data_IF_303277512006
#
_entry.id   IF_303277512006
#
_cell.length_a   1.000
_cell.length_b   1.000
_cell.length_c   1.000
_cell.angle_alpha   90.00
_cell.angle_beta   90.00
_cell.angle_gamma   90.00
#
_symmetry.space_group_name_H-M   'P 1'
#
loop_
_entity.id
_entity.type
_entity.pdbx_description
1 polymer ?
#
# COMPACT_ATOMS: atom_id res chain seq x y z
N UNK A 1 41.37 -58.12 -0.54
CA UNK A 1 40.77 -56.83 -1.31
C UNK A 1 39.22 -57.22 -1.42
N UNK A 2 38.79 -58.47 -1.18
CA UNK A 2 37.28 -59.25 -1.63
C UNK A 2 36.58 -58.82 -0.87
N UNK A 3 37.17 -58.63 1.07
CA UNK A 3 36.16 -58.24 1.85
C UNK A 3 35.26 -56.50 2.08
N UNK A 4 35.98 -55.74 1.67
CA UNK A 4 35.78 -54.25 2.15
C UNK A 4 35.15 -54.40 0.08
N UNK A 5 35.07 -54.61 -0.81
CA UNK A 5 33.93 -54.61 -2.08
C UNK A 5 32.57 -55.22 -1.66
N UNK A 6 32.37 -56.32 -1.06
CA UNK A 6 31.26 -57.02 -0.76
C UNK A 6 30.58 -56.60 0.49
N UNK A 7 31.36 -56.11 1.69
CA UNK A 7 30.49 -54.97 2.62
C UNK A 7 29.97 -53.29 2.11
N UNK A 8 31.17 -53.26 1.00
CA UNK A 8 30.73 -51.46 0.36
C UNK A 8 29.57 -52.09 -0.70
N UNK A 9 29.22 -53.09 -0.56
CA UNK A 9 28.36 -53.80 -1.81
C UNK A 9 26.87 -54.13 -1.22
N UNK A 10 26.92 -54.49 0.23
CA UNK A 10 25.95 -54.70 0.64
C UNK A 10 25.37 -53.78 1.50
N UNK A 11 26.65 -53.08 1.99
CA UNK A 11 26.18 -51.71 2.42
C UNK A 11 25.09 -50.98 1.24
N UNK A 12 25.71 -50.77 -0.13
CA UNK A 12 24.62 -50.04 -0.90
C UNK A 12 23.42 -50.45 -1.38
N UNK A 13 23.37 -51.57 -0.82
CA UNK A 13 22.12 -52.45 -1.36
C UNK A 13 21.24 -52.69 0.27
N UNK A 14 21.48 -52.23 1.13
CA UNK A 14 21.09 -52.19 2.35
C UNK A 14 20.73 -50.46 2.89
N UNK A 15 21.35 -49.91 2.21
CA UNK A 15 21.46 -48.26 2.29
C UNK A 15 21.05 -47.42 0.94
N UNK A 16 20.81 -47.94 0.47
CA UNK A 16 20.40 -47.62 -0.88
C UNK A 16 19.14 -46.35 -1.24
N UNK A 17 18.60 -46.73 0.19
CA UNK A 17 17.67 -45.69 0.20
C UNK A 17 18.02 -44.93 1.49
N UNK A 18 19.04 -44.79 2.14
CA UNK A 18 18.97 -43.78 3.26
C UNK A 18 19.90 -44.39 4.21
N UNK A 19 20.81 -43.51 5.04
CA UNK A 19 21.79 -43.86 6.07
C UNK A 19 21.52 -44.72 7.30
N UNK A 20 20.20 -44.20 7.56
CA UNK A 20 19.72 -44.76 8.87
C UNK A 20 18.25 -45.60 8.59
N UNK A 21 17.74 -46.21 9.31
CA UNK A 21 16.16 -46.84 9.37
C UNK A 21 15.27 -45.65 9.48
N UNK A 22 15.21 -44.31 10.02
CA UNK A 22 14.47 -43.34 9.94
C UNK A 22 13.96 -42.82 8.85
N UNK A 23 15.67 -42.31 8.01
CA UNK A 23 16.16 -41.74 6.54
C UNK A 23 15.05 -42.79 5.54
N UNK A 24 15.16 -44.26 5.24
CA UNK A 24 14.85 -45.04 4.47
C UNK A 24 13.59 -45.13 4.87
N UNK A 25 12.90 -45.13 5.74
CA UNK A 25 10.86 -44.76 5.72
C UNK A 25 10.65 -43.76 5.05
N UNK A 26 11.49 -42.43 5.53
CA UNK A 26 11.14 -41.21 4.92
C UNK A 26 10.80 -41.40 3.12
N UNK A 27 12.39 -41.59 2.69
CA UNK A 27 12.07 -41.56 1.73
C UNK A 27 11.46 -42.80 0.75
N UNK A 28 11.37 -43.96 1.32
CA UNK A 28 10.33 -44.86 1.21
C UNK A 28 9.05 -43.83 0.64
N UNK A 29 8.13 -43.34 2.11
CA UNK A 29 7.10 -42.75 2.50
C UNK A 29 7.10 -41.73 1.06
N UNK A 30 8.19 -40.95 1.24
CA UNK A 30 7.81 -39.57 0.14
C UNK A 30 7.87 -40.49 -1.20
N UNK A 31 8.63 -41.18 -1.70
CA UNK A 31 8.29 -41.88 -2.99
C UNK A 31 7.29 -42.43 -3.05
N UNK A 32 6.28 -43.18 -2.03
CA UNK A 32 4.94 -43.56 -2.35
C UNK A 32 3.72 -42.44 -2.02
N UNK A 33 4.46 -41.28 -1.71
CA UNK A 33 3.27 -40.00 -1.96
C UNK A 33 3.85 -39.65 -3.13
N UNK A 34 4.82 -39.72 -3.70
CA UNK A 34 5.25 -38.67 -5.06
C UNK A 34 3.98 -39.75 -5.80
N UNK A 35 4.18 -40.94 -5.94
CA UNK A 35 3.21 -41.92 -6.45
C UNK A 35 1.89 -41.90 -6.51
N UNK A 36 1.23 -41.68 -5.42
CA UNK A 36 -0.10 -41.51 -5.27
C UNK A 36 -0.41 -39.62 -5.52
N UNK A 37 0.16 -38.50 -6.12
CA UNK A 37 0.22 -37.44 -5.95
C UNK A 37 -1.19 -37.52 -7.48
N UNK A 38 0.00 -38.17 -8.48
CA UNK A 38 -0.69 -38.36 -9.75
C UNK A 38 -1.64 -39.45 -9.90
N UNK A 39 -2.15 -39.86 -9.18
CA UNK A 39 -2.94 -41.11 -8.85
C UNK A 39 -4.65 -40.53 -8.33
N UNK A 40 -4.23 -39.77 -7.53
CA UNK A 40 -5.20 -39.28 -6.61
C UNK A 40 -6.25 -38.59 -7.50
N UNK A 41 -7.90 -38.59 -7.26
CA UNK A 41 -8.68 -37.81 -7.89
C UNK A 41 -9.01 -36.07 -6.95
N UNK A 42 -8.50 -36.47 -6.04
CA UNK A 42 -8.51 -35.04 -5.16
C UNK A 42 -6.68 -34.53 -5.65
N UNK A 43 -5.86 -34.47 -6.93
CA UNK A 43 -4.86 -34.16 -7.32
C UNK A 43 -5.07 -32.21 -7.87
N UNK A 44 -4.40 -31.52 -7.40
CA UNK A 44 -4.35 -30.26 -7.91
C UNK A 44 -3.05 -29.44 -8.44
N UNK A 45 -3.00 -28.92 -8.93
CA UNK A 45 -2.08 -27.96 -9.57
C UNK A 45 -1.47 -26.81 -8.75
N UNK A 46 -0.33 -26.50 -8.24
CA UNK A 46 -0.17 -25.29 -7.41
C UNK A 46 0.64 -24.64 -8.22
N UNK A 47 0.67 -23.38 -8.41
CA UNK A 47 1.52 -22.13 -8.65
C UNK A 47 2.00 -21.31 -7.75
N UNK A 48 3.39 -21.49 -7.64
CA UNK A 48 4.16 -20.87 -6.64
C UNK A 48 5.41 -20.24 -7.09
N UNK A 49 5.81 -19.11 -6.74
CA UNK A 49 7.13 -18.06 -7.10
C UNK A 49 7.41 -18.75 -8.52
N UNK A 50 6.40 -18.64 -9.45
CA UNK A 50 6.74 -19.41 -10.87
C UNK A 50 7.17 -20.29 -11.41
N UNK A 51 6.73 -21.36 -10.45
CA UNK A 51 6.91 -22.86 -10.45
C UNK A 51 5.59 -23.46 -10.18
N UNK A 52 5.68 -24.66 -11.21
CA UNK A 52 4.54 -25.31 -10.98
C UNK A 52 4.48 -26.83 -10.18
N UNK A 53 3.73 -27.25 -9.36
CA UNK A 53 4.06 -28.73 -8.31
C UNK A 53 2.60 -29.32 -8.76
N UNK A 54 2.87 -30.32 -8.22
CA UNK A 54 1.72 -31.16 -8.54
C UNK A 54 1.04 -31.22 -6.53
N UNK A 55 0.08 -31.75 -6.05
CA UNK A 55 -0.70 -31.04 -4.73
C UNK A 55 -1.71 -32.54 -4.54
N UNK A 56 -1.96 -32.48 -3.53
CA UNK A 56 -3.29 -33.22 -2.75
C UNK A 56 -3.79 -32.32 -2.00
N UNK A 57 -5.31 -31.64 -2.59
CA UNK A 57 -6.18 -31.13 -1.60
C UNK A 57 -7.13 -32.15 -0.72
N UNK A 58 -6.78 -32.27 0.40
CA UNK A 58 -7.68 -32.92 1.65
C UNK A 58 -8.65 -32.38 2.28
N UNK A 59 -10.15 -31.99 1.76
CA UNK A 59 -11.02 -31.17 2.37
C UNK A 59 -11.81 -31.62 3.62
N UNK A 60 -10.27 -32.38 4.22
CA UNK A 60 -10.96 -33.29 5.42
C UNK A 60 -11.86 -33.33 5.95
N UNK A 61 -12.19 -34.62 6.51
CA UNK A 61 -13.16 -35.87 6.89
C UNK A 61 -14.07 -35.18 7.88
N UNK A 62 -15.33 -34.13 7.39
CA UNK A 62 -16.37 -33.80 8.30
C UNK A 62 -17.31 -34.96 7.68
N UNK A 63 -17.30 -35.83 8.68
CA UNK A 63 -18.58 -36.46 8.77
C UNK A 63 -19.96 -35.65 9.85
N UNK A 64 -19.81 -34.78 9.17
CA UNK A 64 -21.15 -34.04 10.19
C UNK A 64 -22.04 -33.42 9.05
N UNK A 65 -23.00 -33.66 8.88
CA UNK A 65 -24.32 -34.09 8.03
C UNK A 65 -25.01 -32.47 7.97
N UNK A 66 -23.94 -31.81 7.45
CA UNK A 66 -24.82 -30.47 6.72
C UNK A 66 -23.95 -30.28 5.21
N UNK A 67 -24.71 -30.53 4.13
CA UNK A 67 -24.10 -30.57 2.49
C UNK A 67 -24.03 -28.56 2.37
N UNK A 68 -23.88 -27.85 3.33
CA UNK A 68 -24.15 -26.54 3.14
C UNK A 68 -22.82 -25.72 3.78
N UNK A 69 -21.98 -26.38 4.24
CA UNK A 69 -21.10 -25.82 4.91
C UNK A 69 -19.73 -25.62 4.30
N UNK A 70 -19.92 -24.58 3.52
CA UNK A 70 -18.19 -24.44 3.07
C UNK A 70 -16.96 -24.46 3.87
N UNK A 71 -16.26 -25.73 3.61
CA UNK A 71 -14.88 -26.17 5.07
C UNK A 71 -13.80 -24.26 4.63
N UNK A 72 -13.76 -23.48 5.24
CA UNK A 72 -12.95 -22.12 4.88
C UNK A 72 -11.71 -22.60 5.54
N UNK A 73 -11.46 -23.50 6.14
CA UNK A 73 -9.92 -24.05 6.40
C UNK A 73 -9.78 -25.74 5.79
N UNK A 74 -8.69 -26.05 4.70
CA UNK A 74 -8.74 -26.89 3.83
C UNK A 74 -7.11 -27.65 4.39
N UNK A 75 -6.69 -28.65 4.06
CA UNK A 75 -5.69 -28.90 4.26
C UNK A 75 -5.29 -29.31 2.52
N UNK A 76 -3.36 -28.85 2.57
CA UNK A 76 -3.11 -29.11 1.42
C UNK A 76 -1.67 -30.09 1.88
N UNK A 77 -1.36 -31.08 0.84
CA UNK A 77 -0.22 -32.19 0.85
C UNK A 77 0.53 -32.09 -0.06
N UNK A 78 1.76 -31.72 -0.02
CA UNK A 78 2.71 -31.49 -1.02
C UNK A 78 3.85 -32.64 -0.71
N UNK A 79 4.61 -32.63 -1.84
CA UNK A 79 6.04 -33.35 -1.89
C UNK A 79 6.83 -32.54 -0.72
N UNK A 80 7.91 -33.07 -0.76
CA UNK A 80 9.30 -32.49 -0.02
C UNK A 80 9.96 -31.75 -0.50
N UNK A 81 9.86 -31.42 -2.12
CA UNK A 81 10.31 -30.66 -2.81
C UNK A 81 9.67 -29.29 -2.92
N UNK A 82 8.39 -28.88 -2.05
CA UNK A 82 7.63 -28.01 -1.80
C UNK A 82 7.73 -27.38 -0.46
N UNK A 83 8.47 -26.72 -0.20
CA UNK A 83 8.26 -25.95 0.86
C UNK A 83 7.51 -24.49 1.38
N UNK A 84 6.14 -24.66 1.54
CA UNK A 84 5.47 -23.28 1.93
C UNK A 84 5.28 -22.58 3.09
N UNK A 85 5.98 -21.34 3.39
CA UNK A 85 6.32 -20.84 4.47
C UNK A 85 4.93 -20.40 4.48
N UNK A 86 4.64 -20.32 6.36
CA UNK A 86 3.34 -19.81 6.53
C UNK A 86 3.07 -18.40 5.77
N UNK A 87 2.41 -17.82 5.36
CA UNK A 87 1.63 -16.84 4.80
C UNK A 87 1.98 -16.45 3.15
N UNK A 88 2.62 -18.16 2.77
CA UNK A 88 2.79 -17.76 1.60
C UNK A 88 1.12 -17.74 0.37
N UNK A 89 1.62 -17.48 -0.17
CA UNK A 89 0.08 -16.90 -1.28
C UNK A 89 0.26 -17.92 -2.59
N UNK A 90 -0.37 -18.47 -3.03
CA UNK A 90 -0.32 -19.26 -3.93
C UNK A 90 -2.11 -19.50 -4.97
N UNK A 91 -1.75 -19.93 -6.34
CA UNK A 91 -2.90 -20.24 -7.50
C UNK A 91 -2.48 -21.81 -7.44
N UNK A 92 -3.81 -22.04 -7.12
CA UNK A 92 -4.39 -23.22 -7.13
C UNK A 92 -5.18 -23.96 -8.02
N UNK A 93 -5.46 -25.00 -9.32
CA UNK A 93 -6.23 -25.39 -10.35
C UNK A 93 -6.45 -26.43 -9.98
N UNK A 94 -7.61 -26.52 -10.56
CA UNK A 94 -8.63 -28.13 -10.00
C UNK A 94 -8.55 -28.33 -11.23
N UNK A 95 -7.83 -29.39 -12.03
CA UNK A 95 -8.14 -30.11 -13.07
C UNK A 95 -9.42 -30.21 -13.56
N UNK A 96 -10.52 -31.02 -12.70
CA UNK A 96 -11.73 -31.23 -13.42
C UNK A 96 -12.36 -29.92 -13.29
N UNK A 97 -12.45 -28.91 -13.01
CA UNK A 97 -13.27 -27.87 -12.66
C UNK A 97 -12.93 -26.68 -13.85
N UNK A 98 -11.01 -27.06 -14.26
CA UNK A 98 -10.04 -25.78 -14.86
C UNK A 98 -10.52 -24.42 -14.16
N UNK A 99 -10.49 -24.50 -12.96
CA UNK A 99 -11.20 -23.23 -12.22
C UNK A 99 -9.86 -23.13 -11.17
N UNK A 100 -9.01 -21.78 -11.55
CA UNK A 100 -8.03 -21.29 -10.47
C UNK A 100 -8.78 -20.30 -9.33
N UNK A 101 -7.68 -21.01 -8.35
CA UNK A 101 -8.33 -19.69 -6.98
C UNK A 101 -6.75 -20.16 -5.95
N UNK A 102 -6.77 -18.54 -6.01
CA UNK A 102 -5.96 -18.00 -4.72
C UNK A 102 -6.12 -18.29 -3.53
N UNK A 103 -4.66 -18.87 -2.84
CA UNK A 103 -4.58 -19.57 -1.82
C UNK A 103 -3.67 -19.37 -0.32
N UNK A 104 -3.86 -19.03 0.78
CA UNK A 104 -3.23 -18.37 1.59
C UNK A 104 -2.40 -19.62 2.81
N UNK A 105 -1.46 -20.08 3.13
CA UNK A 105 -0.85 -20.99 4.22
C UNK A 105 -0.67 -20.32 5.25
N UNK A 106 -1.53 -20.47 6.44
CA UNK A 106 -2.08 -20.52 7.30
C UNK A 106 -0.58 -21.11 8.64
N UNK A 107 -0.91 -22.48 7.98
CA UNK A 107 0.21 -23.15 9.36
C UNK A 107 0.82 -24.42 8.58
N UNK A 108 1.93 -24.68 8.86
CA UNK A 108 2.34 -25.94 8.68
C UNK A 108 2.01 -26.92 9.76
N UNK A 109 1.88 -28.01 9.81
CA UNK A 109 1.31 -29.10 10.68
C UNK A 109 2.67 -29.64 11.12
N UNK A 110 3.17 -30.33 11.86
CA UNK A 110 4.68 -30.51 12.78
C UNK A 110 3.86 -32.38 12.57
N UNK A 111 3.92 -32.93 11.46
CA UNK A 111 3.94 -34.37 11.18
C UNK A 111 5.12 -35.12 11.79
N UNK A 112 4.86 -36.24 12.41
CA UNK A 112 5.27 -37.30 12.64
C UNK A 112 5.62 -38.28 11.82
N UNK A 113 5.54 -37.76 10.50
CA UNK A 113 5.06 -38.20 9.18
C UNK A 113 6.67 -37.53 8.19
N UNK A 114 7.03 -38.47 7.71
CA UNK A 114 8.64 -37.82 7.31
C UNK A 114 8.51 -37.87 5.66
N UNK A 115 7.40 -37.86 5.30
CA UNK A 115 7.18 -38.36 3.57
C UNK A 115 6.51 -37.51 2.96
N UNK A 116 6.20 -36.24 3.30
CA UNK A 116 5.26 -35.16 2.86
C UNK A 116 5.17 -34.20 3.81
N UNK A 117 4.69 -33.10 3.54
CA UNK A 117 4.63 -31.35 4.12
C UNK A 117 2.92 -31.65 4.02
N UNK A 118 2.18 -31.19 5.17
CA UNK A 118 1.03 -31.11 5.30
C UNK A 118 0.42 -29.63 5.72
N UNK A 119 -0.30 -28.76 5.22
CA UNK A 119 -0.15 -27.38 5.30
C UNK A 119 -1.91 -27.29 5.72
N UNK A 120 -2.48 -26.19 6.74
CA UNK A 120 -3.56 -25.40 6.70
C UNK A 120 -3.74 -24.56 5.76
N UNK A 121 -4.51 -24.27 4.68
CA UNK A 121 -4.77 -23.81 4.15
C UNK A 121 -6.29 -22.58 3.95
N UNK A 122 -6.25 -21.33 3.68
CA UNK A 122 -7.70 -20.61 3.16
C UNK A 122 -7.63 -20.25 1.83
N UNK A 123 -8.66 -20.18 1.32
CA UNK A 123 -8.98 -19.86 -0.04
C UNK A 123 -8.96 -17.94 0.35
N UNK A 124 -8.72 -17.38 -0.47
CA UNK A 124 -8.53 -16.29 -0.45
C UNK A 124 -10.07 -15.45 -1.81
N UNK A 125 -10.72 -15.60 -1.79
CA UNK A 125 -12.27 -15.61 -2.51
C UNK A 125 -12.47 -14.09 -2.70
N UNK A 126 -11.84 -12.99 -2.50
CA UNK A 126 -12.42 -11.42 -2.80
C UNK A 126 -10.73 -11.05 -3.04
N UNK A 127 -11.05 -9.85 -4.05
CA UNK A 127 -9.86 -9.06 -4.52
C UNK A 127 -10.54 -7.71 -3.81
N UNK A 128 -9.39 -7.13 -2.69
CA UNK A 128 -9.90 -5.78 -2.15
C UNK A 128 -9.22 -4.53 -2.15
N UNK A 129 -9.90 -3.32 -2.58
CA UNK A 129 -8.76 -2.80 -3.02
C UNK A 129 -9.02 -1.60 -1.92
N UNK A 130 -7.23 -0.86 -1.41
CA UNK A 130 -7.16 0.12 -0.44
C UNK A 130 -6.19 1.27 -1.14
N UNK A 131 -6.37 2.28 -1.18
CA UNK A 131 -5.28 3.64 -1.09
C UNK A 131 -4.28 3.81 0.49
N UNK A 132 -3.22 4.04 -0.25
CA UNK A 132 -2.16 3.73 1.21
C UNK A 132 -2.13 5.36 1.65
N UNK A 133 -0.96 5.73 2.15
CA UNK A 133 -0.83 6.74 2.54
C UNK A 133 -0.40 7.79 1.71
N UNK A 134 0.48 7.10 0.71
CA UNK A 134 1.12 7.72 -0.33
C UNK A 134 0.39 8.21 -1.66
N UNK A 135 -1.08 7.34 -1.37
CA UNK A 135 -2.03 7.29 -2.50
C UNK A 135 -1.70 6.30 -3.90
N UNK A 136 -1.20 4.86 -3.85
CA UNK A 136 -1.22 3.96 -4.42
C UNK A 136 -2.07 3.57 -4.34
N UNK A 137 -2.73 3.28 -5.39
CA UNK A 137 -3.69 1.79 -5.34
C UNK A 137 -3.47 0.54 -5.42
N UNK A 138 -3.12 -0.56 -4.24
CA UNK A 138 -3.44 -1.80 -4.00
C UNK A 138 -4.66 -2.45 -4.35
N UNK A 139 -4.34 -4.10 -5.21
CA UNK A 139 -5.10 -4.74 -5.08
C UNK A 139 -4.43 -6.08 -4.50
N UNK A 140 -5.61 -6.39 -3.44
CA UNK A 140 -4.83 -7.87 -2.62
C UNK A 140 -5.85 -8.55 -2.52
N UNK A 141 -5.34 -9.77 -2.42
CA UNK A 141 -6.66 -11.08 -2.29
C UNK A 141 -6.54 -11.48 -0.76
N UNK A 142 -8.01 -11.30 0.15
CA UNK A 142 -8.32 -11.66 0.97
C UNK A 142 -9.65 -12.74 1.40
N UNK A 143 -9.67 -13.25 2.49
CA UNK A 143 -10.83 -13.92 2.87
C UNK A 143 -11.51 -12.91 3.80
N UNK A 144 -12.92 -13.05 3.78
CA UNK A 144 -14.00 -12.34 4.73
C UNK A 144 -14.60 -12.96 5.03
N UNK A 145 -14.42 -12.84 6.58
CA UNK A 145 -15.25 -13.55 7.51
C UNK A 145 -16.74 -12.40 8.49
N UNK A 146 -17.69 -12.68 8.02
CA UNK A 146 -18.41 -12.46 8.91
C UNK A 146 -18.57 -12.60 10.31
N UNK A 147 -18.93 -11.87 11.32
CA UNK A 147 -19.57 -11.99 12.60
C UNK A 147 -19.84 -13.60 12.99
N UNK A 148 -19.54 -14.60 13.03
CA UNK A 148 -20.35 -15.84 13.18
C UNK A 148 -19.52 -17.32 12.44
N UNK A 149 -18.67 -17.06 11.80
CA UNK A 149 -17.59 -18.61 11.28
C UNK A 149 -16.86 -19.19 12.51
N UNK A 150 -16.74 -19.98 13.12
CA UNK A 150 -16.15 -20.10 13.98
C UNK A 150 -14.99 -20.92 13.90
N UNK A 151 -14.26 -21.59 12.60
CA UNK A 151 -12.93 -22.22 12.06
C UNK A 151 -12.12 -21.44 12.49
N UNK A 152 -11.51 -20.41 12.38
CA UNK A 152 -10.87 -19.58 12.02
C UNK A 152 -9.98 -19.32 13.23
N UNK A 153 -10.98 -18.59 14.21
CA UNK A 153 -11.03 -18.18 16.18
C UNK A 153 -9.77 -19.00 16.71
N UNK A 154 -10.13 -20.35 16.65
CA UNK A 154 -9.23 -21.18 17.09
C UNK A 154 -7.59 -20.92 17.05
N UNK A 155 -7.14 -20.56 15.64
CA UNK A 155 -6.06 -19.99 15.49
C UNK A 155 -5.43 -18.51 15.57
N UNK A 156 -6.66 -18.06 15.53
CA UNK A 156 -5.92 -16.92 16.48
C UNK A 156 -6.42 -15.83 17.85
N UNK A 157 -5.41 -16.46 19.18
CA UNK A 157 -5.66 -16.45 20.28
C UNK A 157 -5.82 -15.48 21.11
N UNK A 158 -5.79 -13.82 19.91
CA UNK A 158 -6.65 -12.60 20.26
C UNK A 158 -8.22 -13.12 19.87
N UNK A 159 -8.96 -13.71 20.65
CA UNK A 159 -10.21 -13.17 20.36
C UNK A 159 -10.52 -12.16 20.82
N UNK A 160 -11.29 -11.63 20.38
CA UNK A 160 -12.66 -10.85 20.20
C UNK A 160 -12.59 -10.44 21.56
N UNK A 161 -11.98 -11.38 22.74
CA UNK A 161 -12.84 -11.16 24.16
C UNK A 161 -12.71 -10.23 24.97
N UNK A 162 -11.71 -9.41 24.36
CA UNK A 162 -11.26 -7.90 25.22
C UNK A 162 -12.20 -6.84 24.64
N UNK A 163 -13.01 -6.96 23.82
CA UNK A 163 -14.08 -5.69 22.73
C UNK A 163 -15.65 -6.64 23.88
N UNK A 164 -15.76 -5.80 24.59
CA UNK A 164 -17.33 -5.97 25.49
C UNK A 164 -17.84 -5.40 24.39
N UNK A 165 -18.29 -4.85 23.24
CA UNK A 165 -19.12 -4.27 22.61
C UNK A 165 -18.89 -3.78 21.21
N UNK A 166 -18.79 -5.30 20.68
CA UNK A 166 -18.36 -5.93 19.08
C UNK A 166 -19.63 -4.60 18.21
N UNK A 167 -19.68 -3.63 17.63
CA UNK A 167 -21.15 -3.02 17.47
C UNK A 167 -21.34 -4.15 16.14
N UNK A 168 -22.67 -4.33 16.03
CA UNK A 168 -23.79 -5.23 14.94
C UNK A 168 -22.65 -6.00 13.96
N UNK A 169 -22.17 -5.07 13.38
CA UNK A 169 -21.36 -5.02 11.98
C UNK A 169 -19.85 -5.00 11.95
N UNK A 170 -19.32 -6.13 12.29
CA UNK A 170 -17.93 -6.35 12.16
C UNK A 170 -17.22 -7.32 11.21
N UNK A 171 -16.38 -6.77 10.39
CA UNK A 171 -15.53 -7.63 9.12
C UNK A 171 -14.46 -8.35 10.00
N UNK A 172 -13.60 -9.85 10.01
CA UNK A 172 -12.55 -10.27 9.79
C UNK A 172 -11.91 -10.70 8.37
N UNK A 173 -10.54 -10.13 8.23
CA UNK A 173 -9.98 -10.18 7.15
C UNK A 173 -8.86 -11.20 7.25
N UNK A 174 -8.60 -11.79 6.30
CA UNK A 174 -7.13 -12.96 6.15
C UNK A 174 -6.54 -12.21 5.22
N UNK A 175 -5.43 -11.87 4.94
CA UNK A 175 -4.67 -11.48 3.44
C UNK A 175 -2.92 -11.46 4.20
N UNK A 176 -2.36 -11.85 3.22
CA UNK A 176 -1.02 -12.04 3.45
C UNK A 176 -0.63 -10.12 4.19
N UNK A 177 0.90 -11.05 4.56
CA UNK A 177 1.28 -9.71 5.57
C UNK A 177 1.59 -8.62 4.75
N UNK A 178 1.06 -7.35 4.23
CA UNK A 178 1.69 -6.08 3.81
C UNK A 178 1.48 -4.74 4.69
N UNK A 179 2.92 -4.76 4.99
CA UNK A 179 3.43 -3.63 5.61
C UNK A 179 2.30 -1.99 5.57
N UNK A 180 1.58 -1.95 4.57
CA UNK A 180 0.98 -0.97 4.16
C UNK A 180 -0.68 -1.07 4.75
N UNK A 181 -0.91 -2.51 5.08
CA UNK A 181 -2.09 -2.61 5.84
C UNK A 181 -2.41 -2.17 7.63
N UNK A 182 -2.31 -0.88 7.36
CA UNK A 182 -2.22 -0.22 8.81
C UNK A 182 -3.47 -0.13 9.50
N UNK A 183 -3.64 0.33 10.68
CA UNK A 183 -4.66 0.87 11.46
C UNK A 183 -5.22 2.20 10.54
N UNK A 184 -6.95 2.26 10.07
CA UNK A 184 -6.81 3.30 9.62
C UNK A 184 -7.29 3.47 7.88
N UNK A 185 -6.96 2.49 7.28
CA UNK A 185 -6.99 1.85 6.31
C UNK A 185 -8.69 1.50 5.55
N UNK A 186 -9.17 1.77 5.10
CA UNK A 186 -10.82 2.06 4.33
C UNK A 186 -10.86 0.77 3.14
N UNK A 187 -11.71 0.11 3.07
CA UNK A 187 -11.94 -0.91 2.02
C UNK A 187 -13.41 -0.80 1.42
N UNK A 188 -13.77 -0.93 0.19
CA UNK A 188 -15.20 -0.87 0.14
C UNK A 188 -15.28 -2.24 -0.59
N UNK A 189 -16.76 -2.70 -0.08
CA UNK A 189 -17.16 -3.81 -0.05
C UNK A 189 -18.53 -3.80 -0.47
N UNK A 190 -18.87 -4.07 -1.67
CA UNK A 190 -20.62 -3.61 -2.66
C UNK A 190 -20.54 -2.16 -2.39
N UNK A 191 -21.24 -2.08 -1.49
CA UNK A 191 -21.61 -0.10 -0.83
C UNK A 191 -21.67 0.12 0.15
N UNK A 192 -20.85 -0.47 0.84
CA UNK A 192 -20.50 -0.77 2.28
C UNK A 192 -18.69 -0.09 2.15
N UNK A 193 -18.82 0.43 3.36
CA UNK A 193 -17.33 1.28 3.44
C UNK A 193 -16.33 0.68 5.10
N UNK A 194 -15.44 0.25 5.32
CA UNK A 194 -15.26 -0.58 5.89
C UNK A 194 -13.90 -0.13 6.84
N UNK A 195 -13.39 -0.43 7.46
CA UNK A 195 -11.99 0.73 8.21
C UNK A 195 -11.27 -0.79 8.95
N UNK A 196 -10.21 -0.73 8.84
CA UNK A 196 -9.08 -1.63 9.46
C UNK A 196 -9.23 -0.84 10.89
N UNK A 197 -9.68 -1.44 12.25
CA UNK A 197 -9.23 -1.32 13.31
C UNK A 197 -8.10 -1.61 13.86
N UNK A 198 -7.89 -3.02 13.96
CA UNK A 198 -7.27 -3.61 14.33
C UNK A 198 -6.58 -4.74 13.83
N UNK A 199 -5.10 -5.22 13.60
CA UNK A 199 -4.57 -6.43 13.22
C UNK A 199 -4.02 -7.29 13.90
N UNK A 200 -3.80 -8.58 13.93
CA UNK A 200 -3.20 -9.30 14.26
C UNK A 200 -2.19 -10.02 13.54
N UNK A 201 -0.41 -9.24 13.63
CA UNK A 201 0.22 -9.68 12.83
C UNK A 201 1.49 -10.44 13.26
N UNK A 202 1.05 -11.26 14.57
CA UNK A 202 2.01 -12.08 15.74
C UNK A 202 1.68 -13.68 15.24
N UNK A 203 0.35 -14.00 15.66
CA UNK A 203 -0.15 -14.78 15.62
C UNK A 203 0.38 -16.19 15.14
N UNK A 204 0.36 -15.27 13.96
CA UNK A 204 1.01 -16.18 12.30
C UNK A 204 2.19 -15.49 11.19
N UNK A 205 3.44 -15.80 11.30
CA UNK A 205 4.16 -15.67 10.50
C UNK A 205 3.77 -14.75 9.17
N UNK A 206 3.36 -13.88 8.75
CA UNK A 206 3.10 -13.79 7.32
C UNK A 206 1.87 -13.38 6.84
N UNK A 207 1.31 -13.72 8.04
CA UNK A 207 -0.39 -13.26 7.75
C UNK A 207 -1.19 -12.47 8.65
N UNK A 208 -1.54 -11.53 8.02
CA UNK A 208 -2.58 -10.60 9.04
C UNK A 208 -3.83 -10.84 9.01
N UNK A 209 -4.57 -11.10 10.35
CA UNK A 209 -5.69 -11.23 10.89
C UNK A 209 -6.20 -9.86 11.18
N UNK A 210 -7.18 -9.13 10.34
CA UNK A 210 -7.47 -7.90 10.66
C UNK A 210 -9.17 -7.84 11.08
N UNK A 211 -9.41 -6.93 11.82
CA UNK A 211 -10.77 -6.41 12.42
C UNK A 211 -11.14 -4.96 11.46
N UNK A 212 -12.57 -5.30 11.04
CA UNK A 212 -12.61 -3.89 9.75
C UNK A 212 -14.36 -3.99 10.98
N UNK A 213 -14.03 -2.25 10.67
CA UNK A 213 -15.66 -1.72 11.48
C UNK A 213 -16.32 -1.12 10.19
N UNK A 214 -17.50 -1.16 10.09
CA UNK A 214 -18.31 -0.46 8.88
C UNK A 214 -17.85 1.42 9.29
N UNK A 215 -18.06 1.89 8.67
CA UNK A 215 -17.80 3.29 8.48
C UNK A 215 -18.45 3.90 7.71
N UNK A 216 -18.98 5.37 8.09
CA UNK A 216 -19.70 5.48 7.24
C UNK A 216 -19.11 5.72 5.65
N UNK A 217 -19.85 5.90 4.20
CA UNK A 217 -19.60 6.29 3.13
C UNK A 217 -19.27 7.67 3.35
N UNK A 218 -18.52 7.85 2.23
CA UNK A 218 -18.48 9.43 1.78
C UNK A 218 -18.89 9.83 0.20
N UNK A 219 -20.34 10.04 0.21
CA UNK A 219 -20.36 9.79 -1.51
C UNK A 219 -19.01 10.49 -2.27
N UNK A 220 -18.01 11.15 -1.78
CA UNK A 220 -17.66 11.90 -2.49
C UNK A 220 -16.49 11.41 -3.48
N UNK A 221 -15.49 10.94 -2.18
CA UNK A 221 -14.68 10.01 -1.68
C UNK A 221 -14.40 8.56 -2.48
N UNK A 222 -15.80 7.75 -2.21
CA UNK A 222 -15.70 6.20 -1.94
C UNK A 222 -16.49 6.31 -3.29
N UNK A 223 -15.83 5.34 -4.40
CA UNK A 223 -16.58 5.22 -5.42
C UNK A 223 -17.17 3.54 -5.64
N UNK A 224 -17.94 3.35 -5.36
CA UNK A 224 -18.39 2.53 -6.02
C UNK A 224 -18.46 1.33 -7.27
N UNK A 225 -18.56 1.78 -8.55
CA UNK A 225 -18.04 1.13 -9.50
C UNK A 225 -17.05 0.63 -9.43
N UNK A 226 -15.88 1.78 -9.04
CA UNK A 226 -14.12 0.75 -9.14
C UNK A 226 -14.02 -0.24 -7.58
N UNK A 227 -14.92 -0.25 -6.90
CA UNK A 227 -14.79 -0.52 -5.37
C UNK A 227 -14.08 -0.22 -5.05
N UNK A 228 -13.20 1.46 -4.60
CA UNK A 228 -12.09 2.02 -4.03
C UNK A 228 -13.10 3.03 -2.74
N UNK A 229 -12.27 2.73 -1.97
CA UNK A 229 -12.62 4.16 -1.00
C UNK A 229 -11.33 4.50 -1.00
N UNK A 230 -11.90 6.09 -0.48
CA UNK A 230 -10.65 7.20 -0.65
C UNK A 230 -10.00 7.60 -1.66
N UNK A 231 -10.75 7.87 -2.75
CA UNK A 231 -10.71 7.73 -4.43
C UNK A 231 -9.96 8.95 -4.57
N UNK A 232 -10.40 10.09 -3.88
CA UNK A 232 -9.59 11.41 -4.30
C UNK A 232 -8.22 11.23 -3.51
N UNK A 233 -7.77 10.60 -2.72
CA UNK A 233 -6.70 10.54 -2.63
C UNK A 233 -5.53 9.34 -3.30
N UNK A 234 -5.84 9.25 -4.28
CA UNK A 234 -5.45 8.49 -5.54
C UNK A 234 -4.31 9.40 -6.41
N UNK A 235 -3.25 9.38 -6.20
CA UNK A 235 -2.36 10.51 -7.07
C UNK A 235 -1.15 10.59 -7.17
N UNK A 236 -0.24 10.85 -7.47
CA UNK A 236 1.24 11.02 -8.00
C UNK A 236 1.40 11.65 -6.59
N UNK A 237 2.05 11.34 -5.57
CA UNK A 237 2.88 12.23 -4.58
C UNK A 237 4.36 13.22 -5.44
N UNK A 238 3.80 14.26 -5.58
CA UNK A 238 4.96 15.12 -6.10
C UNK A 238 5.64 15.88 -5.22
N UNK A 239 7.13 16.13 -5.13
CA UNK A 239 8.02 17.39 -4.09
C UNK A 239 7.79 18.57 -5.38
N UNK A 240 7.19 19.82 -4.97
CA UNK A 240 7.18 20.89 -5.95
C UNK A 240 7.76 21.93 -5.13
N UNK A 241 8.02 23.18 -5.73
CA UNK A 241 8.45 24.24 -5.34
C UNK A 241 7.52 25.54 -6.04
N UNK A 242 7.40 26.13 -5.02
CA UNK A 242 6.85 27.66 -5.60
C UNK A 242 7.06 28.59 -6.84
N UNK A 243 9.13 28.22 -6.99
CA UNK A 243 9.06 28.89 -8.30
C UNK A 243 8.86 28.20 -9.06
N UNK A 244 7.88 27.54 -9.20
CA UNK A 244 7.66 26.85 -10.59
C UNK A 244 8.70 25.49 -10.86
N UNK A 245 8.52 24.76 -12.48
CA UNK A 245 9.00 23.90 -12.55
C UNK A 245 10.85 23.44 -12.63
N UNK A 246 11.22 22.75 -12.62
CA UNK A 246 12.62 22.80 -12.93
C UNK A 246 13.00 22.78 -14.07
N UNK A 247 14.04 23.67 -14.58
CA UNK A 247 14.85 24.62 -14.36
C UNK A 247 13.97 25.92 -13.83
N UNK A 248 14.74 26.35 -12.84
CA UNK A 248 13.48 27.66 -12.10
C UNK A 248 15.02 28.60 -11.58
N UNK A 249 14.36 29.89 -12.07
CA UNK A 249 15.30 30.99 -11.02
C UNK A 249 15.09 31.38 -9.76
N UNK A 250 16.09 31.38 -8.49
CA UNK A 250 15.77 32.14 -7.22
C UNK A 250 16.58 33.05 -6.95
N UNK A 251 16.11 34.38 -6.69
CA UNK A 251 16.64 35.77 -6.38
C UNK A 251 17.49 35.36 -5.15
N UNK A 252 18.66 35.76 -4.86
CA UNK A 252 19.37 36.08 -3.65
C UNK A 252 18.99 36.62 -2.74
N UNK A 253 18.76 36.08 -1.63
CA UNK A 253 18.05 35.82 -0.14
C UNK A 253 16.71 35.50 0.12
N UNK A 254 16.14 34.98 -0.98
CA UNK A 254 14.87 34.01 -1.26
C UNK A 254 14.75 33.35 -0.57
N UNK A 255 13.61 32.77 -0.04
CA UNK A 255 14.01 31.52 1.01
C UNK A 255 13.67 29.75 0.01
N UNK A 256 14.66 28.91 0.59
CA UNK A 256 14.67 27.99 -0.71
C UNK A 256 13.22 27.06 0.06
N UNK A 257 12.10 26.65 -1.06
CA UNK A 257 11.01 25.99 -0.11
C UNK A 257 10.63 24.99 -1.13
N UNK A 258 10.33 23.89 -0.16
CA UNK A 258 9.69 22.88 -1.24
C UNK A 258 8.23 22.42 -0.47
N UNK A 259 7.63 21.48 -0.81
CA UNK A 259 6.39 21.18 -0.40
C UNK A 259 6.28 19.62 -0.91
N UNK A 260 4.79 18.89 -0.75
CA UNK A 260 4.54 17.67 -1.53
C UNK A 260 2.98 18.36 -1.65
N UNK A 261 2.70 17.76 -3.09
CA UNK A 261 1.37 18.09 -3.66
C UNK A 261 0.73 16.73 -4.61
N UNK A 262 -0.44 17.04 -4.32
CA UNK A 262 -1.09 15.84 -4.70
C UNK A 262 -2.63 16.19 -5.47
N UNK A 263 -2.25 16.22 -6.73
CA UNK A 263 -3.87 16.40 -7.14
C UNK A 263 -3.84 18.07 -7.21
N UNK A 264 -3.25 18.44 -7.43
CA UNK A 264 -2.80 20.28 -7.39
C UNK A 264 -2.97 20.50 -5.78
N UNK A 265 -3.13 19.69 -4.99
CA UNK A 265 -3.63 20.27 -3.50
C UNK A 265 -1.88 19.94 -2.70
N UNK A 266 -1.92 20.90 -1.91
CA UNK A 266 -0.73 21.04 -1.08
C UNK A 266 -1.02 19.89 0.22
N UNK A 267 -0.24 19.37 0.42
CA UNK A 267 -0.54 18.36 1.28
C UNK A 267 0.43 18.76 2.99
N UNK A 268 0.03 18.77 3.78
CA UNK A 268 0.73 19.15 5.34
C UNK A 268 2.05 18.36 5.68
N UNK A 269 2.75 19.28 5.44
CA UNK A 269 4.50 19.02 6.28
C UNK A 269 5.30 18.00 5.71
N UNK A 270 5.73 18.36 4.59
CA UNK A 270 7.11 17.62 3.87
C UNK A 270 8.28 17.69 5.70
N UNK A 271 8.50 16.47 5.58
CA UNK A 271 10.12 16.59 6.31
C UNK A 271 11.34 16.31 5.65
N UNK A 272 11.70 17.30 5.10
CA UNK A 272 12.98 17.23 4.00
C UNK A 272 13.96 16.78 3.85
N UNK A 273 14.90 16.24 3.61
CA UNK A 273 16.83 16.02 3.68
C UNK A 273 17.27 16.11 2.14
N UNK A 274 18.21 17.33 2.57
CA UNK A 274 18.75 17.83 1.13
C UNK A 274 20.08 17.80 0.63
N UNK A 275 20.27 17.62 -0.62
CA UNK A 275 21.82 17.40 -0.90
C UNK A 275 22.07 19.02 -1.92
N UNK A 276 22.74 19.34 -1.67
CA UNK A 276 23.10 20.41 -2.50
C UNK A 276 24.62 19.99 -3.27
N UNK A 277 24.42 20.12 -4.79
CA UNK A 277 25.80 19.95 -5.72
C UNK A 277 26.83 20.71 -5.70
N UNK A 278 26.43 21.98 -5.32
CA UNK A 278 27.70 23.16 -5.11
C UNK A 278 26.81 24.10 -4.07
N UNK A 279 27.79 23.67 -2.66
CA UNK A 279 27.00 24.61 -1.61
C UNK A 279 27.33 26.04 -1.43
N UNK A 280 28.50 26.58 -2.41
CA UNK A 280 28.48 28.36 -2.12
C UNK A 280 27.53 28.76 -2.93
N UNK A 281 26.36 28.49 -4.06
CA UNK A 281 25.32 28.60 -4.46
C UNK A 281 24.14 28.51 -3.67
N UNK A 282 24.03 26.99 -3.02
CA UNK A 282 22.85 26.67 -2.64
C UNK A 282 23.46 26.10 -1.18
N UNK A 283 23.48 26.63 0.03
CA UNK A 283 24.33 25.84 1.15
C UNK A 283 22.76 25.64 2.15
N UNK A 284 23.43 24.29 2.26
CA UNK A 284 22.43 23.37 3.29
C UNK A 284 23.06 22.97 4.84
N UNK A 285 21.76 23.67 5.79
CA UNK A 285 22.23 23.69 7.02
C UNK A 285 21.05 22.42 7.77
N UNK A 286 20.91 20.95 7.92
CA UNK A 286 20.31 20.03 8.32
C UNK A 286 18.85 20.58 7.46
N UNK A 287 17.94 20.88 8.08
CA UNK A 287 16.47 20.86 7.23
C UNK A 287 16.52 22.18 6.63
N UNK A 288 17.52 23.02 6.44
CA UNK A 288 17.45 24.24 5.59
C UNK A 288 18.39 24.50 4.75
N UNK A 289 17.62 25.15 3.57
CA UNK A 289 18.87 25.44 2.38
C UNK A 289 18.58 26.98 2.20
N UNK A 290 19.53 27.45 2.21
CA UNK A 290 19.61 29.27 1.98
C UNK A 290 20.94 29.95 0.62
N UNK A 291 20.20 30.39 0.01
CA UNK A 291 21.11 31.25 -1.28
C UNK A 291 22.33 31.29 -0.71
N UNK A 292 23.47 31.34 -1.14
CA UNK A 292 24.32 31.41 -0.18
C UNK A 292 25.32 32.48 -1.16
N UNK A 293 25.00 32.35 -2.81
CA UNK A 293 25.64 32.73 -3.81
C UNK A 293 25.06 32.67 -4.96
N UNK A 294 25.38 33.63 -6.02
CA UNK A 294 25.28 33.47 -7.51
C UNK A 294 25.77 32.72 -8.37
N UNK A 295 24.98 32.19 -9.09
CA UNK A 295 25.20 30.87 -10.09
C UNK A 295 24.40 29.31 -10.00
N UNK A 296 24.80 28.32 -11.25
CA UNK A 296 23.31 27.42 -10.75
C UNK A 296 23.96 25.99 -9.63
N UNK A 297 22.90 25.67 -9.59
CA UNK A 297 23.41 24.21 -8.89
C UNK A 297 22.02 23.33 -8.40
N UNK A 298 22.42 21.76 -8.21
CA UNK A 298 21.23 20.81 -8.56
C UNK A 298 21.22 20.70 -7.07
N UNK A 299 19.90 20.74 -6.71
CA UNK A 299 19.72 20.11 -5.50
C UNK A 299 18.61 18.78 -5.69
N UNK A 300 19.24 17.77 -4.82
CA UNK A 300 18.46 17.13 -4.33
C UNK A 300 17.27 16.90 -3.14
N UNK A 301 16.25 16.68 -3.20
CA UNK A 301 15.21 17.08 -2.17
C UNK A 301 14.51 15.28 -1.65
N UNK A 302 14.91 15.09 -0.54
CA UNK A 302 14.29 13.93 -0.68
C UNK A 302 13.07 13.95 0.82
N UNK A 303 12.16 13.91 0.70
CA UNK A 303 11.04 13.28 2.03
C UNK A 303 11.15 11.93 3.16
N UNK A 304 11.60 12.18 3.49
CA UNK A 304 11.79 11.40 5.19
C UNK A 304 10.46 10.70 5.12
N UNK A 305 9.25 11.05 4.89
CA UNK A 305 8.46 9.87 4.76
C UNK A 305 7.57 9.50 4.09
N UNK A 306 8.20 9.81 2.76
CA UNK A 306 8.04 9.31 1.69
C UNK A 306 9.10 8.31 1.12
N UNK A 307 10.18 8.55 1.58
CA UNK A 307 11.01 8.96 0.82
C UNK A 307 11.56 9.17 -0.63
N UNK A 308 10.09 9.81 -1.20
CA UNK A 308 10.30 9.95 -2.61
C UNK A 308 11.30 11.26 -2.62
N UNK A 309 12.22 11.13 -3.81
CA UNK A 309 13.45 11.97 -4.23
C UNK A 309 13.20 12.75 -5.35
N UNK A 310 13.71 13.90 -5.50
CA UNK A 310 13.25 14.68 -6.33
C UNK A 310 14.67 15.46 -6.92
N UNK A 311 15.04 15.92 -8.08
CA UNK A 311 16.42 16.63 -8.09
C UNK A 311 15.70 17.88 -8.56
N UNK A 312 16.33 18.58 -8.45
CA UNK A 312 15.78 20.29 -9.34
C UNK A 312 16.97 20.89 -9.63
N UNK A 313 16.96 22.05 -10.77
CA UNK A 313 17.92 22.81 -11.17
C UNK A 313 17.56 23.75 -11.03
N UNK A 314 18.53 24.35 -10.32
CA UNK A 314 17.98 26.00 -9.20
C UNK A 314 19.44 26.89 -10.19
N UNK A 315 18.70 28.06 -10.51
CA UNK A 315 19.64 29.22 -11.05
C UNK A 315 19.43 30.17 -10.14
N UNK A 316 20.43 30.61 -8.55
CA UNK A 316 20.20 31.79 -8.43
C UNK A 316 20.56 33.19 -8.74
N UNK A 317 20.37 34.15 -8.88
CA UNK A 317 20.22 35.42 -9.40
C UNK A 317 20.14 36.26 -8.85
N UNK A 318 21.11 37.28 -8.77
CA UNK A 318 20.87 38.60 -8.26
C UNK A 318 20.19 39.67 -8.85
N UNK A 319 18.78 40.04 -8.88
CA UNK A 319 18.36 40.70 -9.05
C UNK A 319 17.87 42.16 -8.38
N UNK A 320 17.51 43.07 -8.98
CA UNK A 320 17.30 44.19 -7.99
C UNK A 320 15.23 44.83 -8.27
N UNK A 321 14.73 43.48 -9.19
CA UNK A 321 13.55 43.39 -9.22
C UNK A 321 12.79 42.62 -7.74
N UNK A 322 11.65 42.94 -7.62
CA UNK A 322 10.71 42.53 -6.64
C UNK A 322 10.25 41.09 -6.92
N UNK A 323 9.85 40.40 -6.10
CA UNK A 323 9.53 39.05 -6.62
C UNK A 323 7.96 38.67 -5.26
N UNK A 324 7.00 37.81 -6.18
CA UNK A 324 5.91 37.24 -5.11
C UNK A 324 6.03 35.87 -5.79
N UNK A 325 6.58 34.97 -4.81
CA UNK A 325 5.75 33.60 -5.09
C UNK A 325 4.93 33.09 -4.49
N UNK A 326 3.57 31.96 -4.67
CA UNK A 326 2.39 32.18 -3.84
C UNK A 326 2.81 30.39 -3.74
N UNK A 327 2.34 30.02 -2.29
CA UNK A 327 2.22 28.49 -2.23
C UNK A 327 0.52 27.71 -1.43
N UNK A 328 0.57 27.13 -1.87
CA UNK A 328 -0.63 26.67 -1.77
C UNK A 328 -1.39 25.49 -2.56
N UNK A 329 -2.72 25.16 -2.20
CA UNK A 329 -4.01 24.53 -3.43
C UNK A 329 -3.84 25.37 -4.34
N UNK A 330 -3.73 24.87 -5.90
CA UNK A 330 -4.40 25.37 -7.07
C UNK A 330 -5.74 24.93 -7.28
N UNK A 331 -6.92 24.13 -6.75
CA UNK A 331 -7.59 23.37 -6.51
C UNK A 331 -8.25 24.21 -5.16
N UNK A 332 -9.22 24.06 -5.21
CA UNK A 332 -10.40 24.57 -4.26
C UNK A 332 -11.51 23.79 -4.52
N UNK A 333 -12.74 22.92 -3.65
CA UNK A 333 -14.03 23.37 -4.20
C UNK A 333 -15.03 24.60 -4.23
N UNK A 334 -16.01 24.11 -4.51
CA UNK A 334 -17.11 25.40 -4.28
C UNK A 334 -17.54 25.59 -3.35
N UNK A 335 -17.98 26.70 -2.93
CA UNK A 335 -18.07 27.05 -1.83
C UNK A 335 -17.48 26.83 -0.27
N UNK A 336 -15.87 26.38 -0.82
CA UNK A 336 -15.05 26.58 -0.01
C UNK A 336 -14.03 27.14 0.25
N UNK A 337 -12.75 27.18 1.42
CA UNK A 337 -12.01 28.14 1.21
C UNK A 337 -10.68 27.65 1.68
N UNK A 338 -9.53 28.12 0.94
CA UNK A 338 -7.94 27.42 0.66
C UNK A 338 -7.52 29.27 1.16
N UNK A 339 -6.52 28.69 1.40
CA UNK A 339 -5.23 29.67 2.36
C UNK A 339 -4.18 29.47 1.45
N UNK A 340 -3.62 30.53 0.90
CA UNK A 340 -2.60 31.18 0.15
C UNK A 340 -1.63 31.43 1.14
N UNK A 341 -0.15 31.21 0.84
CA UNK A 341 0.92 31.69 1.73
C UNK A 341 1.82 32.82 0.38
N UNK A 342 2.08 33.83 0.67
CA UNK A 342 2.68 35.02 -0.07
C UNK A 342 4.31 34.62 0.37
N UNK A 343 5.18 34.69 -0.53
CA UNK A 343 6.40 34.15 -0.39
C UNK A 343 6.88 35.98 -1.34
N UNK A 344 7.41 36.62 -0.41
CA UNK A 344 7.78 38.03 -1.33
C UNK A 344 8.50 38.96 -0.39
N UNK A 345 9.63 39.94 -1.09
CA UNK A 345 10.29 40.46 -0.58
C UNK A 345 9.79 42.39 -0.47
N UNK A 346 8.29 42.49 -0.79
CA UNK A 346 7.37 43.62 -0.27
C UNK A 346 6.20 43.25 -0.34
N UNK A 347 5.27 44.18 0.35
CA UNK A 347 3.83 43.72 0.43
C UNK A 347 3.26 43.78 -0.43
N UNK A 348 2.84 43.00 -1.38
CA UNK A 348 1.76 43.07 -2.33
C UNK A 348 0.32 42.95 -2.23
N UNK A 349 -0.47 43.75 -3.13
CA UNK A 349 -1.57 43.17 -3.00
C UNK A 349 -2.38 42.44 -3.66
N UNK A 350 -3.28 41.31 -3.39
CA UNK A 350 -3.73 40.31 -4.11
C UNK A 350 -5.81 41.07 -4.47
N UNK A 351 -5.05 40.77 -6.21
CA UNK A 351 -6.37 41.21 -6.98
C UNK A 351 -7.17 39.71 -7.81
N UNK A 352 -8.49 39.89 -8.12
CA UNK A 352 -8.60 39.30 -9.03
C UNK A 352 -10.03 39.64 -10.16
N UNK A 353 -10.14 39.59 -10.86
CA UNK A 353 -11.35 39.90 -11.71
C UNK A 353 -12.28 38.86 -12.16
N UNK A 354 -11.93 37.81 -11.47
CA UNK A 354 -13.20 36.62 -11.97
C UNK A 354 -14.36 36.60 -10.36
N UNK A 355 -15.41 36.40 -10.57
CA UNK A 355 -16.56 36.24 -9.71
C UNK A 355 -16.46 35.04 -9.20
N UNK A 356 -15.51 34.61 -9.42
CA UNK A 356 -15.48 32.68 -9.14
C UNK A 356 -14.76 32.87 -7.64
N UNK A 357 -14.14 34.17 -7.16
CA UNK A 357 -13.39 34.17 -5.87
C UNK A 357 -13.53 35.79 -5.12
N UNK A 358 -13.91 35.09 -3.85
CA UNK A 358 -13.76 36.49 -3.00
C UNK A 358 -12.22 36.01 -2.42
N UNK A 359 -11.52 37.63 -2.42
CA UNK A 359 -10.00 37.42 -1.13
C UNK A 359 -10.20 38.11 0.02
N UNK A 360 -9.41 37.85 0.98
CA UNK A 360 -8.93 38.30 2.31
C UNK A 360 -7.36 38.04 2.41
N UNK A 361 -6.86 39.31 2.48
CA UNK A 361 -5.44 39.55 2.45
C UNK A 361 -5.36 40.08 3.99
N UNK A 362 -4.33 39.15 5.07
CA UNK A 362 -4.02 39.46 6.18
C UNK A 362 -2.37 39.40 5.78
N UNK A 363 -1.35 40.43 5.68
CA UNK A 363 -0.05 39.93 5.49
C UNK A 363 0.46 39.58 4.42
N UNK A 364 1.12 38.36 4.78
CA UNK A 364 1.25 37.05 3.93
C UNK A 364 0.74 36.03 3.40
N UNK A 365 -0.39 36.52 4.28
CA UNK A 365 -1.62 35.24 4.49
C UNK A 365 -2.91 35.91 3.53
N UNK A 366 -3.12 34.54 2.36
CA UNK A 366 -4.61 34.93 1.42
C UNK A 366 -5.66 34.19 1.67
N UNK A 367 -6.73 34.58 2.60
CA UNK A 367 -7.76 33.72 1.97
C UNK A 367 -8.60 33.71 1.11
N UNK A 368 -8.49 32.82 0.25
CA UNK A 368 -9.50 32.78 -0.99
C UNK A 368 -10.60 31.68 -0.92
N UNK A 369 -11.97 32.95 -1.07
CA UNK A 369 -13.14 31.82 -0.98
C UNK A 369 -13.61 31.75 -1.98
N UNK A 370 -14.10 30.43 -2.58
CA UNK A 370 -14.65 29.94 -3.99
C UNK A 370 -15.93 30.21 -3.91
N UNK A 371 -16.41 30.82 -5.28
CA UNK A 371 -18.01 30.92 -4.96
C UNK A 371 -18.48 29.73 -5.34
N UNK A 372 -20.19 29.36 -5.48
CA UNK A 372 -20.90 27.60 -5.97
C UNK A 372 -21.22 28.06 -7.11
N UNK A 373 -19.64 27.97 -8.03
CA UNK A 373 -19.66 28.08 -9.57
C UNK A 373 -18.16 27.25 -9.95
N UNK A 374 -18.31 26.72 -10.92
CA UNK A 374 -16.89 25.77 -11.38
C UNK A 374 -16.27 26.78 -12.17
N UNK A 375 -15.00 26.45 -12.19
CA UNK A 375 -14.45 27.11 -13.58
C UNK A 375 -12.60 27.34 -12.73
N UNK A 376 -11.94 28.26 -13.96
CA UNK A 376 -11.11 28.78 -13.51
C UNK A 376 -10.74 30.36 -13.18
N UNK A 377 -10.08 30.28 -12.07
CA UNK A 377 -9.69 31.58 -11.51
C UNK A 377 -8.38 32.18 -11.77
N UNK A 378 -8.14 33.26 -11.90
CA UNK A 378 -6.64 33.76 -11.73
C UNK A 378 -7.01 35.23 -10.60
N UNK A 379 -5.78 35.11 -9.54
CA UNK A 379 -5.49 35.70 -9.00
C UNK A 379 -3.70 36.94 -8.87
N UNK A 380 -4.02 37.74 -9.16
CA UNK A 380 -2.83 38.68 -9.58
C UNK A 380 -1.88 39.57 -8.47
N UNK A 381 -0.89 39.37 -8.36
CA UNK A 381 0.21 40.00 -7.38
C UNK A 381 0.57 40.98 -7.81
N UNK A 382 0.29 42.19 -7.52
CA UNK A 382 0.58 43.75 -7.67
C UNK A 382 1.46 44.56 -6.21
N UNK A 383 2.55 45.40 -6.94
CA UNK A 383 3.46 45.97 -5.77
C UNK A 383 3.56 47.34 -6.74
N UNK A 384 3.16 48.81 -6.66
CA UNK A 384 3.85 49.93 -6.91
C UNK A 384 2.48 50.10 -8.59
N UNK A 385 1.58 49.10 -8.39
CA UNK A 385 1.04 49.35 -10.03
C UNK A 385 1.84 47.90 -10.82
N UNK A 386 2.78 47.71 -10.38
CA UNK A 386 3.51 46.42 -11.21
C UNK A 386 3.18 44.85 -11.10
N UNK A 387 2.69 44.33 -12.41
CA UNK A 387 2.42 43.03 -11.80
C UNK A 387 3.87 42.10 -11.66
N UNK A 388 3.59 41.29 -10.28
CA UNK A 388 4.78 40.36 -10.02
C UNK A 388 4.64 39.53 -10.38
N UNK A 389 2.97 38.53 -10.17
CA UNK A 389 3.32 37.00 -10.27
C UNK A 389 1.68 37.09 -10.83
N UNK A 390 1.22 35.53 -11.26
CA UNK A 390 -0.42 35.31 -11.60
C UNK A 390 -0.33 34.16 -10.55
N UNK A 391 -1.36 33.62 -9.71
CA UNK A 391 -1.72 32.23 -9.39
C UNK A 391 -2.72 31.71 -9.85
N UNK A 392 -3.13 30.47 -10.80
CA UNK A 392 -4.18 29.62 -10.89
C UNK A 392 -4.87 29.13 -10.05
N UNK A 393 -5.54 29.28 -10.11
CA UNK A 393 -6.98 28.42 -9.08
C UNK A 393 -7.93 27.60 -9.65
N UNK A 394 -8.28 26.63 -9.71
CA UNK A 394 -9.28 25.84 -10.57
C UNK A 394 -10.27 25.55 -9.06
N UNK A 395 -11.50 25.94 -9.48
CA UNK A 395 -12.81 25.57 -8.91
C UNK A 395 -13.78 24.55 -9.26
N UNK A 396 -13.34 23.76 -8.25
CA UNK A 396 -14.00 22.19 -8.89
C UNK A 396 -15.28 22.14 -8.18
N UNK A 397 -16.69 21.50 -8.42
CA UNK A 397 -17.53 21.30 -8.11
C UNK A 397 -16.53 19.48 -6.78
N UNK A 398 -17.63 20.05 -5.89
CA UNK A 398 -17.29 18.87 -4.35
C UNK A 398 -18.32 17.67 -4.66
N UNK A 399 -19.28 17.82 -6.26
CA UNK A 399 -20.01 16.97 -6.57
C UNK A 399 -20.12 16.16 -7.78
N UNK A 400 -18.74 16.10 -8.08
CA UNK A 400 -18.28 15.18 -9.56
C UNK A 400 -18.62 13.61 -8.80
N UNK A 401 -19.82 13.22 -9.69
CA UNK A 401 -20.32 12.46 -9.92
C UNK A 401 -19.00 11.06 -10.53
#
# INVERSE_FOLDING_TARGET
>A
MALNTYFDYYKSRVFNDGHDEQERISNRLNRDFHDLIKKSPDSVDIAYENNYYDAILNSGNSRVGSQTERKVIQYLLTDLDLELPEGAVFDMTQPIMDETTTWIVLHREIHSYYGYYKYKIVELDYEVKYVDEYGNLHTVPAYINGTGEFDIKEYFRYSLNTITEVPNRALNFIWAANPDIKQGVRIMIGDEVWKVVDSDKISIPGVYYSTLYKTVRDEYDDDVPTQVADNDKIGDLAIVSPYGVSPFAIPMGAPVVFYNERNGQELDSGSYQYKSSNTAVLAVNGTTVTTAGTGSAFLTVTDKISKISKKFDITVVNTSDHYCYVRGDKVVGMGEATILTLISDVNVVASTSSPLLTLKQTGSTLKVLAADAMGTATIDFIYDNELLSTFTIEVKSIWVT
#
